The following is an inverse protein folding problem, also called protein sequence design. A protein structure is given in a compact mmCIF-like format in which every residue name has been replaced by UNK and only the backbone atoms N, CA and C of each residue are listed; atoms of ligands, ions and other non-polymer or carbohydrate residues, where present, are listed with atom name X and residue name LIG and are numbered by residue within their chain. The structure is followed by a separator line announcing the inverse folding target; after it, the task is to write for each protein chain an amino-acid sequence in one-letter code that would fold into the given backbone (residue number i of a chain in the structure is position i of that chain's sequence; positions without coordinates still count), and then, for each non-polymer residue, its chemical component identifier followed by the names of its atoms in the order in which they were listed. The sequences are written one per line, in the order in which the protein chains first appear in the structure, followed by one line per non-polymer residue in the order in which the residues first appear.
data_IF_533132223519
#
_entry.id   IF_533132223519
#
_cell.length_a   1.000
_cell.length_b   1.000
_cell.length_c   1.000
_cell.angle_alpha   90.00
_cell.angle_beta   90.00
_cell.angle_gamma   90.00
#
_symmetry.space_group_name_H-M   'P 1'
#
loop_
_entity.id
_entity.type
_entity.pdbx_description
1 polymer ?
#
# COMPACT_ATOMS: atom_id res chain seq x y z
N UNK A 1 -41.07 53.12 0.05
CA UNK A 1 -40.02 51.59 0.50
C UNK A 1 -39.38 50.91 -0.59
N UNK A 2 -37.91 51.12 0.24
CA UNK A 2 -37.05 50.19 -0.63
C UNK A 2 -36.72 48.68 -0.26
N UNK A 3 -37.17 47.45 -0.63
CA UNK A 3 -37.36 46.11 -0.60
C UNK A 3 -35.64 46.05 -1.05
N UNK A 4 -34.38 45.91 -0.21
CA UNK A 4 -32.91 45.32 -0.50
C UNK A 4 -33.25 44.08 -0.27
N UNK A 5 -33.26 42.97 -1.45
CA UNK A 5 -32.77 41.43 -1.38
C UNK A 5 -32.15 41.39 -1.14
N UNK A 6 -31.05 41.11 -0.22
CA UNK A 6 -29.54 40.53 0.26
C UNK A 6 -29.49 39.02 0.14
N UNK A 7 -28.86 39.07 -1.19
CA UNK A 7 -28.21 37.71 -1.64
C UNK A 7 -27.31 36.99 -0.31
N UNK A 8 -27.49 36.37 0.45
CA UNK A 8 -26.56 36.23 1.46
C UNK A 8 -26.18 34.63 0.56
N UNK A 9 -25.00 34.77 -0.01
CA UNK A 9 -23.88 33.53 -0.49
C UNK A 9 -23.71 32.57 0.55
N UNK A 10 -24.26 31.72 0.88
CA UNK A 10 -24.50 30.54 1.89
C UNK A 10 -23.17 29.46 0.83
N UNK A 11 -22.11 29.84 1.21
CA UNK A 11 -20.78 28.90 0.29
C UNK A 11 -20.92 28.00 1.35
N UNK A 12 -21.51 26.74 1.28
CA UNK A 12 -21.39 25.61 1.41
C UNK A 12 -19.67 25.15 1.38
N UNK A 13 -19.14 25.28 2.26
CA UNK A 13 -17.81 24.42 2.68
C UNK A 13 -18.54 23.51 2.50
N UNK A 14 -17.74 22.36 1.52
CA UNK A 14 -17.95 20.87 1.39
C UNK A 14 -16.27 20.61 2.56
N UNK A 15 -16.74 20.12 3.29
CA UNK A 15 -15.85 19.56 4.12
C UNK A 15 -15.36 18.12 3.21
N UNK A 16 -14.99 18.78 2.34
CA UNK A 16 -14.07 17.42 1.96
C UNK A 16 -13.12 16.79 2.86
N UNK A 17 -13.67 15.82 3.56
CA UNK A 17 -13.05 14.79 4.24
C UNK A 17 -11.63 14.28 3.48
N UNK A 18 -10.96 15.35 4.05
CA UNK A 18 -9.17 14.53 3.40
C UNK A 18 -8.99 13.28 3.36
N UNK A 19 -9.17 12.21 2.74
CA UNK A 19 -8.29 11.29 2.04
C UNK A 19 -6.96 12.49 1.56
N UNK A 20 -5.89 12.36 2.39
CA UNK A 20 -4.99 12.79 2.37
C UNK A 20 -4.01 12.39 1.53
N UNK A 21 -4.03 12.35 0.19
CA UNK A 21 -2.93 11.36 -0.65
C UNK A 21 -1.96 12.41 -0.26
N UNK A 22 -0.78 11.59 0.16
CA UNK A 22 0.05 11.92 0.33
C UNK A 22 1.52 11.74 -0.68
N UNK A 23 1.94 12.70 -1.13
CA UNK A 23 3.06 12.54 -2.00
C UNK A 23 4.21 11.35 -1.20
N UNK A 24 4.83 11.66 -0.39
CA UNK A 24 5.76 10.69 0.06
C UNK A 24 5.54 9.62 0.97
N UNK A 25 6.22 8.45 0.79
CA UNK A 25 6.15 7.06 1.10
C UNK A 25 6.61 6.76 2.58
N UNK A 26 7.48 7.80 2.76
CA UNK A 26 8.47 7.89 4.29
C UNK A 26 7.63 7.64 5.71
N UNK A 27 8.04 6.82 5.74
CA UNK A 27 7.74 6.28 7.49
C UNK A 27 7.89 4.98 7.70
N UNK A 28 7.29 4.54 8.45
CA UNK A 28 7.12 3.27 8.80
C UNK A 28 6.19 1.97 8.68
N UNK A 29 5.72 1.30 7.78
CA UNK A 29 4.45 0.77 7.20
C UNK A 29 4.37 -0.88 7.33
N UNK A 30 3.48 -1.31 8.08
CA UNK A 30 3.08 -2.54 7.99
C UNK A 30 2.46 -3.72 7.19
N UNK A 31 2.27 -4.81 6.65
CA UNK A 31 1.45 -5.55 6.52
C UNK A 31 -0.18 -5.18 6.86
N UNK A 32 -0.95 -5.35 6.28
CA UNK A 32 -2.68 -5.47 6.53
C UNK A 32 -3.23 -6.40 5.94
N UNK A 33 -2.54 -6.82 4.85
CA UNK A 33 -3.17 -7.97 3.96
C UNK A 33 -2.93 -8.17 2.90
N UNK A 34 -3.07 -9.03 2.02
CA UNK A 34 -2.90 -9.58 0.45
C UNK A 34 -3.94 -9.86 -0.18
N UNK A 35 -4.19 -9.29 -1.14
CA UNK A 35 -5.11 -9.26 -2.27
C UNK A 35 -4.69 -10.09 -3.75
N UNK A 36 -5.30 -11.32 -4.19
CA UNK A 36 -4.99 -11.57 -5.31
C UNK A 36 -6.07 -11.19 -6.34
N UNK A 37 -5.61 -10.24 -7.60
CA UNK A 37 -6.77 -9.85 -8.66
C UNK A 37 -6.50 -10.62 -9.60
N UNK A 38 -7.37 -11.08 -10.33
CA UNK A 38 -7.32 -12.28 -11.52
C UNK A 38 -7.16 -11.17 -13.07
N UNK A 39 -5.50 -11.74 -13.41
CA UNK A 39 -5.32 -10.98 -14.49
C UNK A 39 -6.11 -11.36 -15.64
N UNK A 40 -6.82 -12.20 -15.88
CA UNK A 40 -7.90 -12.54 -16.78
C UNK A 40 -8.96 -11.85 -16.98
N UNK A 41 -9.50 -11.06 -15.95
CA UNK A 41 -10.94 -10.72 -15.78
C UNK A 41 -11.02 -9.66 -14.71
N UNK A 42 -9.87 -9.44 -14.01
CA UNK A 42 -9.53 -8.01 -12.72
C UNK A 42 -10.57 -8.48 -11.85
N UNK A 43 -11.23 -9.14 -11.42
CA UNK A 43 -11.75 -10.30 -10.27
C UNK A 43 -10.99 -10.44 -9.18
N UNK A 44 -11.52 -9.94 -7.99
CA UNK A 44 -10.82 -10.68 -7.06
C UNK A 44 -11.11 -11.83 -6.58
N UNK A 45 -9.86 -12.47 -6.65
CA UNK A 45 -9.55 -13.92 -6.49
C UNK A 45 -9.56 -14.45 -4.74
N UNK A 46 -8.55 -13.38 -3.68
CA UNK A 46 -8.48 -13.72 -2.90
C UNK A 46 -8.30 -12.07 -2.29
N UNK A 47 -8.63 -11.91 -0.27
CA UNK A 47 -8.25 -10.79 0.13
C UNK A 47 -8.51 -11.11 1.25
N UNK A 48 -6.76 -11.60 1.94
CA UNK A 48 -6.61 -12.41 3.49
C UNK A 48 -5.96 -11.33 3.71
N UNK A 49 -6.21 -11.30 5.52
CA UNK A 49 -5.74 -10.77 6.20
C UNK A 49 -3.80 -11.14 6.71
N UNK A 50 -3.69 -10.21 6.35
CA UNK A 50 -1.68 -10.39 6.90
C UNK A 50 -2.20 -11.36 8.58
N UNK A 51 -1.03 -12.48 8.32
CA UNK A 51 -1.00 -13.23 9.73
C UNK A 51 -0.53 -12.07 10.84
N UNK A 52 -0.89 -12.75 11.87
CA UNK A 52 -0.46 -12.32 13.03
C UNK A 52 0.97 -12.01 13.53
N UNK A 53 1.64 -13.13 12.85
CA UNK A 53 2.89 -12.98 12.75
C UNK A 53 3.49 -11.81 11.74
N UNK A 54 2.90 -11.82 10.70
CA UNK A 54 3.54 -11.37 9.22
C UNK A 54 3.29 -9.80 9.46
N UNK A 55 2.58 -9.48 10.63
CA UNK A 55 1.99 -7.79 10.87
C UNK A 55 2.88 -7.35 11.84
N UNK A 56 4.02 -8.56 12.23
CA UNK A 56 4.63 -7.50 13.10
C UNK A 56 5.97 -6.90 12.03
N UNK A 57 6.19 -7.40 11.08
CA UNK A 57 6.89 -7.14 9.72
C UNK A 57 6.86 -5.59 9.62
N UNK A 58 8.21 -4.73 9.46
CA UNK A 58 8.02 -3.48 8.98
C UNK A 58 8.97 -2.81 8.00
N UNK A 59 8.18 -1.99 7.00
CA UNK A 59 8.78 -1.53 5.79
C UNK A 59 8.87 -0.28 6.42
N UNK A 60 10.59 0.31 6.83
CA UNK A 60 11.12 1.67 7.10
C UNK A 60 11.17 2.69 6.05
N UNK A 61 10.37 3.01 5.02
CA UNK A 61 11.17 4.03 4.09
C UNK A 61 11.87 5.36 4.56
N UNK A 62 13.30 5.10 4.55
CA UNK A 62 13.57 6.70 5.23
C UNK A 62 13.65 7.76 3.94
N UNK A 63 14.21 8.87 4.75
CA UNK A 63 13.84 10.38 3.92
C UNK A 63 15.70 9.95 2.94
N UNK A 64 16.28 9.25 3.54
CA UNK A 64 17.80 9.17 2.70
C UNK A 64 17.64 8.12 1.81
N UNK A 65 16.60 7.89 1.02
CA UNK A 65 16.37 6.77 0.18
C UNK A 65 17.04 5.40 0.50
N UNK A 66 16.28 4.75 1.82
CA UNK A 66 17.04 3.75 2.19
C UNK A 66 15.53 2.78 3.02
N UNK A 67 15.19 1.53 1.96
CA UNK A 67 14.30 0.91 2.94
C UNK A 67 14.82 -0.18 4.09
N UNK A 68 14.54 0.24 5.33
CA UNK A 68 15.21 -0.26 6.07
C UNK A 68 13.81 -2.27 6.17
N UNK A 69 13.92 -3.22 5.98
CA UNK A 69 12.85 -3.97 6.06
C UNK A 69 12.86 -5.36 7.03
N UNK A 70 12.26 -5.15 7.70
CA UNK A 70 11.82 -6.71 9.13
C UNK A 70 11.19 -7.34 8.62
N UNK A 71 11.44 -8.60 8.18
CA UNK A 71 10.58 -9.27 7.90
C UNK A 71 10.51 -10.35 9.36
N UNK A 72 9.16 -10.98 10.14
CA UNK A 72 8.32 -11.72 10.42
C UNK A 72 7.58 -12.72 9.91
N UNK A 73 8.02 -14.14 9.93
CA UNK A 73 6.83 -15.02 9.16
C UNK A 73 6.68 -16.33 10.37
N UNK A 74 5.35 -17.17 10.11
CA UNK A 74 4.93 -17.81 11.14
C UNK A 74 5.77 -19.08 10.56
N UNK A 75 6.30 -19.80 11.64
CA UNK A 75 7.35 -21.21 11.18
C UNK A 75 6.32 -22.93 11.31
N UNK A 76 6.82 -23.65 10.86
CA UNK A 76 6.14 -24.83 10.69
C UNK A 76 5.80 -24.81 12.26
N UNK A 77 7.02 -24.82 13.40
CA UNK A 77 6.48 -25.19 14.87
C UNK A 77 5.56 -24.41 15.66
N UNK A 78 4.99 -23.31 14.88
CA UNK A 78 4.09 -22.54 15.16
C UNK A 78 4.92 -21.19 15.93
N UNK A 79 6.21 -21.13 15.87
CA UNK A 79 6.99 -19.86 15.98
C UNK A 79 6.56 -18.59 15.30
N UNK A 80 7.01 -17.56 15.84
CA UNK A 80 6.92 -16.21 14.82
C UNK A 80 8.00 -15.71 14.70
N UNK A 81 9.02 -15.90 14.18
CA UNK A 81 10.29 -15.68 13.93
C UNK A 81 10.76 -14.35 12.66
N UNK A 82 11.42 -13.65 13.59
CA UNK A 82 12.53 -12.58 12.51
C UNK A 82 13.49 -13.17 11.53
N UNK A 83 13.67 -12.80 10.26
CA UNK A 83 15.17 -12.92 9.89
C UNK A 83 16.02 -11.76 9.52
N UNK A 84 15.79 -11.16 10.44
CA UNK A 84 16.63 -9.76 10.76
C UNK A 84 16.35 -8.38 9.98
N UNK A 85 16.97 -7.44 10.21
CA UNK A 85 16.48 -6.67 9.50
C UNK A 85 17.85 -6.23 8.07
N UNK A 86 17.19 -5.99 6.87
CA UNK A 86 17.83 -5.28 5.57
C UNK A 86 17.55 -4.08 5.00
N UNK A 87 18.62 -3.74 4.74
CA UNK A 87 18.92 -2.36 4.45
C UNK A 87 19.12 -2.11 2.56
N UNK A 88 17.98 -1.75 1.71
CA UNK A 88 18.05 -1.61 0.51
C UNK A 88 17.69 -0.24 -0.02
N UNK A 89 18.76 0.35 -1.09
CA UNK A 89 18.51 1.62 -1.98
C UNK A 89 16.47 1.34 -2.05
N UNK A 90 16.47 2.65 -2.30
CA UNK A 90 14.93 3.04 -2.92
C UNK A 90 14.97 4.30 -3.34
N UNK A 91 13.65 3.95 -4.78
CA UNK A 91 13.46 5.11 -4.78
C UNK A 91 11.60 5.17 -5.55
N UNK A 92 11.27 6.37 -5.22
CA UNK A 92 9.85 6.42 -5.17
C UNK A 92 8.86 7.93 -5.83
N UNK A 93 8.12 7.34 -7.29
CA UNK A 93 7.60 7.96 -7.87
C UNK A 93 6.31 8.10 -7.77
N UNK A 94 5.56 9.18 -6.94
CA UNK A 94 4.03 9.19 -6.58
C UNK A 94 3.04 8.89 -7.99
N UNK A 95 3.43 10.09 -8.90
CA UNK A 95 2.93 10.39 -10.03
C UNK A 95 2.61 9.22 -11.16
N UNK A 96 4.50 8.53 -11.14
CA UNK A 96 4.58 7.16 -11.90
C UNK A 96 4.19 6.22 -11.47
N UNK A 97 3.44 6.37 -10.10
CA UNK A 97 2.62 5.10 -9.65
C UNK A 97 3.90 3.98 -9.30
N UNK A 98 5.09 3.66 -8.91
CA UNK A 98 6.56 3.29 -9.18
C UNK A 98 7.25 3.47 -8.38
N UNK A 99 7.55 1.91 -7.37
CA UNK A 99 8.01 1.78 -6.62
C UNK A 99 9.75 0.83 -7.15
N UNK A 100 10.61 1.59 -6.54
CA UNK A 100 11.92 0.60 -7.25
C UNK A 100 12.60 0.01 -5.62
N UNK A 101 12.87 -1.38 -5.40
CA UNK A 101 13.69 -1.56 -4.05
C UNK A 101 14.96 -2.05 -5.04
N UNK A 102 16.03 -1.74 -4.65
CA UNK A 102 17.13 -2.68 -4.92
C UNK A 102 17.31 -2.96 -6.63
N UNK A 103 16.90 -1.81 -7.30
CA UNK A 103 16.84 -2.26 -8.33
C UNK A 103 15.73 -2.76 -9.07
N UNK A 104 14.66 -3.52 -8.27
CA UNK A 104 13.17 -4.29 -9.06
C UNK A 104 12.69 -3.12 -8.76
N UNK A 105 11.41 -3.27 -9.70
CA UNK A 105 10.24 -2.59 -10.07
C UNK A 105 8.98 -2.85 -9.80
N UNK A 106 7.63 -2.41 -8.40
CA UNK A 106 7.02 -2.60 -8.63
C UNK A 106 6.15 -1.52 -9.09
N UNK A 107 4.59 -1.99 -9.53
CA UNK A 107 3.74 -1.36 -9.67
C UNK A 107 2.98 -0.73 -8.55
N UNK A 108 2.71 0.53 -8.12
CA UNK A 108 2.22 1.14 -7.21
C UNK A 108 0.39 1.35 -7.19
N UNK A 109 -0.33 0.75 -6.62
CA UNK A 109 -2.11 0.49 -7.00
C UNK A 109 -2.76 2.01 -6.68
N UNK A 110 -2.04 2.08 -5.07
CA UNK A 110 -2.37 3.26 -4.93
C UNK A 110 -1.45 3.68 -3.17
N UNK A 111 -1.91 4.82 -3.23
CA UNK A 111 -1.01 5.38 -1.36
C UNK A 111 -1.93 6.96 -1.13
N UNK A 112 -2.08 6.60 -0.39
CA UNK A 112 -3.07 7.78 0.88
C UNK A 112 -2.12 7.82 1.94
N UNK A 113 -1.86 8.58 2.87
CA UNK A 113 -1.87 8.44 3.74
C UNK A 113 -1.34 7.42 5.01
N UNK A 114 -2.43 6.69 4.84
CA UNK A 114 -2.55 5.47 6.23
C UNK A 114 -2.26 4.17 5.05
N UNK A 115 -2.48 4.19 4.01
CA UNK A 115 -2.51 3.19 3.16
C UNK A 115 -1.75 2.99 2.07
N UNK A 116 -0.38 2.10 1.55
CA UNK A 116 0.21 1.70 0.61
C UNK A 116 -0.42 0.58 0.17
N UNK A 117 -0.28 0.02 -1.37
CA UNK A 117 -0.59 -0.85 -2.32
C UNK A 117 -0.04 -0.92 -3.29
N UNK A 118 0.61 -2.11 -3.20
CA UNK A 118 1.44 -2.10 -4.48
C UNK A 118 1.79 -3.74 -5.04
N UNK A 119 1.87 -4.05 -6.45
CA UNK A 119 2.23 -5.08 -6.60
C UNK A 119 2.97 -5.74 -6.50
N UNK A 120 2.97 -7.14 -5.29
CA UNK A 120 4.72 -7.64 -4.69
C UNK A 120 5.35 -8.73 -5.78
N UNK A 121 4.38 -9.39 -6.18
CA UNK A 121 4.26 -10.56 -7.30
C UNK A 121 3.09 -10.70 -8.39
N UNK A 122 3.64 -11.90 -9.05
CA UNK A 122 2.48 -12.18 -10.66
C UNK A 122 3.18 -13.55 -10.20
N UNK A 123 1.59 -14.45 -10.17
CA UNK A 123 1.70 -15.91 -9.97
C UNK A 123 0.25 -16.11 -10.47
N UNK A 124 -0.22 -17.18 -11.32
CA UNK A 124 -0.87 -18.22 -11.81
C UNK A 124 -2.06 -18.65 -10.92
N UNK A 125 -2.59 -18.25 -9.58
CA UNK A 125 -3.41 -18.69 -8.73
C UNK A 125 -4.57 -19.23 -8.46
N UNK A 126 -5.34 -19.17 -9.83
CA UNK A 126 -6.34 -19.75 -10.48
C UNK A 126 -6.44 -20.99 -11.18
N UNK A 127 -4.56 -21.34 -11.56
CA UNK A 127 -4.24 -22.11 -12.76
C UNK A 127 -5.15 -22.27 -14.04
N UNK A 128 -5.26 -20.97 -14.43
CA UNK A 128 -5.84 -20.94 -15.65
C UNK A 128 -4.98 -20.00 -16.77
N UNK A 129 -3.83 -19.99 -16.85
CA UNK A 129 -2.71 -20.13 -17.32
C UNK A 129 -2.44 -18.69 -17.99
N UNK A 130 -3.04 -17.89 -17.38
CA UNK A 130 -2.65 -15.91 -17.15
C UNK A 130 -2.47 -15.51 -15.80
N UNK A 131 -1.03 -15.04 -15.46
CA UNK A 131 -0.65 -14.71 -14.36
C UNK A 131 -1.37 -13.49 -13.38
N UNK A 132 -2.16 -13.74 -12.40
CA UNK A 132 -2.60 -12.94 -11.36
C UNK A 132 -1.69 -12.11 -10.65
N UNK A 133 -2.51 -10.50 -10.31
CA UNK A 133 -1.68 -9.59 -9.54
C UNK A 133 -2.00 -9.95 -8.06
N UNK A 134 -0.54 -10.17 -7.74
CA UNK A 134 -0.73 -10.12 -5.47
C UNK A 134 0.09 -9.15 -5.17
N UNK A 135 -1.04 -8.48 -4.76
CA UNK A 135 -1.20 -6.76 -4.20
C UNK A 135 -0.96 -6.97 -2.53
N UNK A 136 0.16 -6.56 -1.99
CA UNK A 136 1.08 -5.97 -0.79
C UNK A 136 -0.12 -4.81 -0.29
N UNK A 137 -0.56 -5.07 0.79
CA UNK A 137 -1.67 -3.61 1.34
C UNK A 137 -1.01 -3.37 2.71
N UNK A 138 -0.11 -2.41 2.91
CA UNK A 138 0.81 -1.71 4.02
C UNK A 138 -0.28 -0.78 4.37
N UNK A 139 -0.70 -0.69 5.83
CA UNK A 139 -1.07 0.34 7.14
C UNK A 139 0.54 0.78 7.67
N UNK A 140 0.16 2.03 7.86
CA UNK A 140 0.73 3.37 8.79
C UNK A 140 0.54 2.99 10.40
#
# INVERSE_FOLDING_TARGET
AILAIGFVFNSCKNDDSDEDNTETIVGIWKPAREITISGSNGNTISNQNASTCYKKSTFDFKSNNTLASTIFDDQTDGSCKSYGTENLPYSYDFNGKKLIIDNEQFEVISHTKNELQFVSNYEDENNDGIEDKIILVLNK
#
